data_IF_066681119186
#
_entry.id   IF_066681119186
#
_cell.length_a   1.000
_cell.length_b   1.000
_cell.length_c   1.000
_cell.angle_alpha   90.00
_cell.angle_beta   90.00
_cell.angle_gamma   90.00
#
_symmetry.space_group_name_H-M   'P 1'
#
loop_
_entity.id
_entity.type
_entity.pdbx_description
1 polymer ?
#
# COMPACT_ATOMS: atom_id res chain seq x y z
N UNK A 1 51.29 63.21 -34.49
CA UNK A 1 51.29 61.85 -35.33
C UNK A 1 50.70 60.79 -34.62
N UNK A 2 50.65 60.66 -33.04
CA UNK A 2 49.83 59.79 -32.00
C UNK A 2 48.21 59.85 -32.09
N UNK A 3 47.89 60.64 -32.68
CA UNK A 3 46.42 61.12 -32.16
C UNK A 3 45.51 60.07 -33.12
N UNK A 4 45.98 59.82 -34.15
CA UNK A 4 45.14 58.57 -35.38
C UNK A 4 45.28 57.62 -35.12
N UNK A 5 46.51 56.78 -34.37
CA UNK A 5 47.07 55.97 -33.54
C UNK A 5 45.81 55.13 -32.56
N UNK A 6 45.58 56.53 -31.68
CA UNK A 6 45.00 56.62 -30.14
C UNK A 6 43.37 56.53 -31.08
N UNK A 7 42.61 56.77 -32.01
CA UNK A 7 41.50 56.92 -31.89
C UNK A 7 41.03 55.23 -32.83
N UNK A 8 42.16 54.96 -33.75
CA UNK A 8 42.16 53.32 -34.29
C UNK A 8 41.87 52.78 -33.40
N UNK A 9 42.62 52.46 -32.34
CA UNK A 9 42.67 51.75 -31.25
C UNK A 9 41.23 51.67 -30.33
N UNK A 10 40.86 53.03 -30.03
CA UNK A 10 39.62 53.04 -29.27
C UNK A 10 39.00 52.20 -30.07
N UNK A 11 38.48 52.85 -31.68
CA UNK A 11 37.55 51.66 -32.78
C UNK A 11 37.35 50.55 -32.34
N UNK A 12 38.19 50.00 -32.73
CA UNK A 12 38.47 48.24 -32.36
C UNK A 12 38.39 48.01 -30.88
N UNK A 13 38.59 48.70 -29.87
CA UNK A 13 38.22 47.97 -28.88
C UNK A 13 37.08 47.70 -28.68
N UNK A 14 35.62 49.28 -29.01
CA UNK A 14 34.52 49.23 -28.93
C UNK A 14 33.64 48.43 -29.96
N UNK A 15 34.58 48.12 -31.06
CA UNK A 15 33.98 46.72 -32.23
C UNK A 15 33.81 45.67 -31.27
N UNK A 16 35.13 45.18 -30.58
CA UNK A 16 35.31 44.08 -29.91
C UNK A 16 34.28 43.96 -28.37
N UNK A 17 34.56 45.06 -27.74
CA UNK A 17 33.51 45.25 -27.15
C UNK A 17 31.69 44.95 -26.97
N UNK A 18 31.31 45.48 -28.06
CA UNK A 18 30.07 44.90 -29.04
C UNK A 18 29.92 43.34 -29.10
N UNK A 19 30.95 42.99 -29.67
CA UNK A 19 31.00 41.68 -30.26
C UNK A 19 30.90 40.49 -29.13
N UNK A 20 32.09 41.08 -27.91
CA UNK A 20 31.44 40.52 -26.37
C UNK A 20 30.36 40.43 -25.95
N UNK A 21 29.86 41.58 -25.97
CA UNK A 21 28.15 41.96 -24.97
C UNK A 21 27.08 40.90 -26.00
N UNK A 22 27.47 40.85 -27.52
CA UNK A 22 26.33 40.12 -27.87
C UNK A 22 26.36 38.54 -27.81
N UNK A 23 27.81 38.07 -28.08
CA UNK A 23 28.06 36.57 -27.56
C UNK A 23 27.22 36.46 -25.91
N UNK A 24 28.14 36.90 -25.04
CA UNK A 24 27.21 37.11 -23.78
C UNK A 24 26.00 37.40 -23.33
N UNK A 25 25.31 38.25 -24.55
CA UNK A 25 23.83 38.06 -24.65
C UNK A 25 23.46 36.87 -25.47
N UNK A 26 23.67 36.13 -26.39
CA UNK A 26 23.76 34.90 -27.14
C UNK A 26 23.81 33.69 -25.87
N UNK A 27 24.69 33.45 -25.18
CA UNK A 27 24.62 32.91 -24.07
C UNK A 27 23.47 32.65 -23.01
N UNK A 28 23.34 33.60 -22.57
CA UNK A 28 22.08 34.08 -21.89
C UNK A 28 20.99 33.37 -22.39
N UNK A 29 20.38 33.65 -23.64
CA UNK A 29 19.51 33.20 -24.29
C UNK A 29 19.77 31.79 -24.18
N UNK A 30 20.74 31.09 -24.96
CA UNK A 30 20.97 29.91 -24.72
C UNK A 30 20.46 28.88 -23.41
N UNK A 31 20.99 29.71 -22.20
CA UNK A 31 21.34 28.82 -21.05
C UNK A 31 19.88 29.13 -20.98
N UNK A 32 18.77 30.18 -20.97
CA UNK A 32 17.45 30.45 -20.69
C UNK A 32 16.58 29.63 -21.16
N UNK A 33 16.96 29.19 -22.91
CA UNK A 33 16.27 28.09 -23.71
C UNK A 33 16.26 26.80 -23.27
N UNK A 34 17.49 26.31 -22.50
CA UNK A 34 17.65 25.30 -22.11
C UNK A 34 16.91 24.70 -20.69
N UNK A 35 17.16 25.81 -20.09
CA UNK A 35 16.11 25.82 -18.60
C UNK A 35 14.99 25.57 -18.65
N UNK A 36 14.04 26.41 -19.75
CA UNK A 36 13.00 26.46 -20.27
C UNK A 36 12.70 25.02 -20.69
N UNK A 37 13.48 24.40 -21.48
CA UNK A 37 13.25 23.18 -21.80
C UNK A 37 13.45 21.82 -20.87
N UNK A 38 14.40 22.22 -19.66
CA UNK A 38 14.59 21.43 -18.59
C UNK A 38 13.54 21.05 -17.76
N UNK A 39 12.87 22.25 -17.22
CA UNK A 39 11.52 22.66 -16.39
C UNK A 39 10.66 21.84 -17.34
N UNK A 40 10.17 21.92 -18.74
CA UNK A 40 9.55 21.09 -19.77
C UNK A 40 9.11 19.49 -19.72
N UNK A 41 10.63 19.17 -19.47
CA UNK A 41 10.73 17.74 -19.16
C UNK A 41 10.92 17.34 -18.09
N UNK A 42 11.22 18.20 -16.72
CA UNK A 42 11.40 18.29 -15.38
C UNK A 42 9.62 17.90 -14.82
N UNK A 43 8.92 18.38 -15.32
CA UNK A 43 7.18 18.55 -15.19
C UNK A 43 6.50 17.29 -16.06
N UNK A 44 6.83 16.68 -17.21
CA UNK A 44 6.43 15.80 -17.91
C UNK A 44 6.66 14.57 -17.01
N UNK A 45 8.37 14.46 -16.49
CA UNK A 45 8.36 13.73 -16.20
C UNK A 45 7.63 13.25 -14.72
N UNK A 46 7.92 14.15 -13.81
CA UNK A 46 6.84 14.36 -12.74
C UNK A 46 5.64 13.82 -12.61
N UNK A 47 4.91 14.31 -13.96
CA UNK A 47 3.28 13.76 -14.18
C UNK A 47 3.26 12.30 -14.26
N UNK A 48 4.20 11.86 -15.10
CA UNK A 48 4.16 10.31 -15.70
C UNK A 48 4.61 9.75 -14.33
N UNK A 49 5.79 9.82 -13.87
CA UNK A 49 6.02 8.92 -11.97
C UNK A 49 4.82 9.04 -11.21
N UNK A 50 3.86 10.52 -11.16
CA UNK A 50 2.75 10.40 -10.44
C UNK A 50 1.85 9.39 -10.57
N UNK A 51 1.66 9.38 -12.17
CA UNK A 51 0.34 8.49 -12.77
C UNK A 51 0.63 7.24 -12.54
N UNK A 52 1.53 6.79 -12.37
CA UNK A 52 2.61 5.23 -12.53
C UNK A 52 2.54 4.78 -11.09
N UNK A 53 2.85 5.80 -9.92
CA UNK A 53 2.27 5.51 -8.55
C UNK A 53 0.61 5.27 -8.32
N UNK A 54 0.55 6.06 -8.74
CA UNK A 54 -1.28 5.83 -9.06
C UNK A 54 -1.91 4.53 -9.23
N UNK A 55 -1.50 4.44 -10.02
CA UNK A 55 -1.90 3.19 -11.12
C UNK A 55 -1.31 1.97 -10.08
N UNK A 56 -0.12 1.83 -9.86
CA UNK A 56 0.11 0.69 -8.78
C UNK A 56 -0.36 0.46 -7.71
N UNK A 57 -0.91 1.79 -7.07
CA UNK A 57 -1.31 1.96 -5.77
C UNK A 57 -3.05 1.33 -6.19
N UNK A 58 -3.78 1.30 -7.49
CA UNK A 58 -5.29 1.35 -7.41
C UNK A 58 -4.89 -0.66 -7.92
N UNK A 59 -3.67 -0.65 -8.85
CA UNK A 59 -3.65 -2.22 -8.79
C UNK A 59 -3.47 -3.42 -7.67
N UNK A 60 -2.57 -2.66 -6.86
CA UNK A 60 -2.19 -3.34 -5.01
C UNK A 60 -3.56 -3.40 -4.50
N UNK A 61 -4.22 -2.44 -4.88
CA UNK A 61 -5.95 -2.72 -4.08
C UNK A 61 -6.66 -3.17 -4.15
N UNK A 62 -6.99 -3.37 -5.81
CA UNK A 62 -7.55 -4.00 -6.19
C UNK A 62 -7.21 -6.13 -6.39
N UNK A 63 -5.86 -6.45 -6.24
CA UNK A 63 -5.46 -7.49 -6.05
C UNK A 63 -5.74 -8.17 -4.70
N UNK A 64 -5.63 -6.97 -3.49
CA UNK A 64 -5.94 -7.20 -1.84
C UNK A 64 -7.26 -7.58 -1.84
N UNK A 65 -7.96 -7.25 -2.67
CA UNK A 65 -9.35 -7.26 -2.49
C UNK A 65 -10.10 -9.17 -2.87
N UNK A 66 -9.26 -8.99 -4.38
CA UNK A 66 -9.54 -10.16 -5.31
C UNK A 66 -9.33 -11.00 -4.32
N UNK A 67 -7.52 -11.30 -3.68
CA UNK A 67 -7.69 -12.38 -2.84
C UNK A 67 -7.99 -12.68 -1.87
N UNK A 68 -9.20 -11.66 -0.55
CA UNK A 68 -9.67 -11.80 0.21
C UNK A 68 -11.44 -12.39 -0.35
N UNK A 69 -11.55 -11.80 -1.72
CA UNK A 69 -12.96 -12.26 -1.82
C UNK A 69 -13.85 -13.50 -1.54
N UNK A 70 -12.73 -14.79 -2.25
CA UNK A 70 -12.83 -16.18 -2.57
C UNK A 70 -13.52 -16.66 -0.72
N UNK A 71 -12.32 -16.27 0.19
CA UNK A 71 -12.68 -16.99 1.74
C UNK A 71 -14.13 -16.30 2.04
N UNK A 72 -14.24 -15.09 2.00
CA UNK A 72 -15.47 -14.29 2.46
C UNK A 72 -16.71 -15.09 1.66
N UNK A 73 -16.81 -14.97 0.46
CA UNK A 73 -17.61 -15.95 -0.36
C UNK A 73 -17.98 -17.49 0.50
N UNK A 74 -17.10 -17.84 0.49
CA UNK A 74 -16.57 -19.28 1.14
C UNK A 74 -17.47 -19.26 2.79
N UNK A 75 -17.00 -18.50 3.45
CA UNK A 75 -17.96 -18.26 4.51
C UNK A 75 -19.50 -18.03 4.43
N UNK A 76 -19.58 -16.60 3.92
CA UNK A 76 -21.24 -16.73 3.52
C UNK A 76 -21.77 -17.89 2.95
N UNK A 77 -21.53 -18.97 1.99
CA UNK A 77 -21.95 -20.18 1.86
C UNK A 77 -22.14 -21.03 3.05
N UNK A 78 -21.23 -21.21 4.37
CA UNK A 78 -20.96 -22.05 5.31
C UNK A 78 -22.44 -21.49 6.22
N UNK A 79 -22.26 -19.75 6.35
CA UNK A 79 -23.24 -19.25 7.06
C UNK A 79 -24.49 -19.25 6.48
N UNK A 80 -25.06 -19.04 4.79
CA UNK A 80 -26.19 -19.49 4.41
C UNK A 80 -26.66 -21.20 4.69
N UNK A 81 -25.99 -22.09 4.72
CA UNK A 81 -26.17 -23.15 5.45
C UNK A 81 -26.32 -23.58 6.49
N UNK A 82 -25.86 -22.81 7.36
CA UNK A 82 -26.14 -23.34 8.98
C UNK A 82 -27.33 -22.29 9.47
N UNK A 83 -27.21 -21.11 9.11
CA UNK A 83 -28.91 -20.40 9.46
C UNK A 83 -29.65 -20.37 8.51
N UNK A 84 -29.97 -20.93 7.09
CA UNK A 84 -30.75 -21.07 6.60
C UNK A 84 -31.01 -19.81 5.85
N UNK A 85 -30.30 -18.81 5.57
CA UNK A 85 -30.57 -17.36 5.34
C UNK A 85 -29.64 -17.03 4.01
N UNK A 86 -30.53 -16.03 3.29
CA UNK A 86 -29.99 -15.56 2.04
C UNK A 86 -28.48 -14.55 2.34
N UNK A 87 -28.09 -14.99 1.16
CA UNK A 87 -26.63 -13.95 0.64
C UNK A 87 -25.96 -12.54 1.84
N UNK A 88 -27.30 -11.69 1.67
CA UNK A 88 -27.02 -10.04 2.24
C UNK A 88 -27.09 -10.85 3.98
N UNK A 89 -27.82 -11.34 4.24
CA UNK A 89 -28.23 -11.40 5.86
C UNK A 89 -27.02 -12.38 6.17
N UNK A 90 -25.95 -13.54 5.41
CA UNK A 90 -25.01 -14.04 5.67
C UNK A 90 -23.92 -13.04 6.15
N UNK A 91 -23.84 -12.06 4.68
CA UNK A 91 -22.76 -11.06 4.82
C UNK A 91 -22.78 -10.32 6.27
N UNK A 92 -24.35 -9.87 6.35
CA UNK A 92 -24.52 -9.43 7.50
C UNK A 92 -24.32 -9.87 8.92
N UNK A 93 -24.70 -11.04 9.07
CA UNK A 93 -23.97 -11.82 10.38
C UNK A 93 -22.61 -11.43 10.36
N UNK A 94 -21.89 -12.40 9.48
CA UNK A 94 -20.68 -11.96 9.40
C UNK A 94 -19.49 -10.51 9.69
N UNK A 95 -20.42 -9.95 9.18
CA UNK A 95 -19.90 -8.44 9.86
C UNK A 95 -19.96 -7.91 10.87
N UNK A 96 -21.40 -8.39 11.63
CA UNK A 96 -21.50 -7.93 13.11
C UNK A 96 -20.88 -9.22 13.95
N UNK A 97 -20.43 -10.21 13.33
CA UNK A 97 -19.38 -11.41 13.81
C UNK A 97 -18.10 -10.42 14.27
N UNK A 98 -17.57 -9.78 13.07
CA UNK A 98 -16.47 -9.15 13.06
C UNK A 98 -16.13 -7.76 14.04
N UNK A 99 -17.12 -6.96 13.69
CA UNK A 99 -17.43 -6.36 14.76
C UNK A 99 -16.97 -6.47 16.28
N UNK A 100 -17.87 -7.62 16.31
CA UNK A 100 -17.88 -7.86 18.15
C UNK A 100 -16.65 -8.43 18.47
N UNK A 101 -15.78 -9.37 17.32
CA UNK A 101 -14.69 -9.58 17.79
C UNK A 101 -13.60 -8.85 17.54
N UNK A 102 -13.74 -7.31 16.78
CA UNK A 102 -12.57 -5.99 16.55
C UNK A 102 -11.63 -7.28 15.45
N UNK A 103 -12.22 -7.71 14.47
CA UNK A 103 -10.98 -8.08 13.72
C UNK A 103 -11.55 -8.18 12.25
N UNK A 104 -10.46 -7.90 11.15
CA UNK A 104 -11.12 -7.94 9.88
C UNK A 104 -12.13 -8.75 9.68
N UNK A 105 -12.80 -8.41 8.37
CA UNK A 105 -14.37 -9.55 8.05
C UNK A 105 -13.34 -10.78 7.35
N UNK A 106 -12.14 -10.16 6.94
CA UNK A 106 -11.66 -11.35 5.79
C UNK A 106 -10.90 -12.63 7.13
N UNK A 107 -10.22 -12.23 8.26
CA UNK A 107 -9.64 -13.11 9.02
C UNK A 107 -10.69 -14.24 9.67
N UNK A 108 -12.00 -13.21 10.25
CA UNK A 108 -13.03 -14.26 10.84
C UNK A 108 -13.27 -15.13 9.38
N UNK A 109 -13.80 -14.86 8.37
CA UNK A 109 -14.08 -15.92 7.57
C UNK A 109 -13.18 -16.91 7.43
N UNK A 110 -11.88 -16.54 7.18
CA UNK A 110 -10.73 -17.82 7.03
C UNK A 110 -10.84 -18.06 8.34
N UNK A 111 -11.37 -17.94 9.50
CA UNK A 111 -11.52 -18.67 10.54
C UNK A 111 -12.68 -19.94 10.83
N UNK A 112 -13.53 -19.29 10.19
CA UNK A 112 -15.07 -19.48 9.62
C UNK A 112 -14.61 -20.99 8.54
N UNK A 113 -14.30 -20.86 7.68
CA UNK A 113 -13.90 -21.84 6.78
C UNK A 113 -12.58 -22.83 7.68
N UNK A 114 -11.89 -22.62 8.10
CA UNK A 114 -10.82 -23.43 8.85
C UNK A 114 -11.30 -24.54 9.59
N UNK A 115 -12.46 -23.77 10.66
CA UNK A 115 -12.79 -24.82 11.32
C UNK A 115 -13.87 -26.20 10.89
N UNK A 116 -14.22 -25.65 9.28
CA UNK A 116 -15.11 -26.17 8.91
C UNK A 116 -14.64 -27.70 7.98
N UNK A 117 -13.36 -27.04 7.77
CA UNK A 117 -12.35 -27.86 6.86
C UNK A 117 -11.67 -29.03 7.89
N UNK A 118 -11.31 -28.40 9.44
CA UNK A 118 -10.99 -29.03 10.15
C UNK A 118 -11.64 -28.97 11.20
N UNK A 119 -12.82 -30.30 11.30
CA UNK A 119 -13.65 -30.49 12.59
C UNK A 119 -13.12 -31.07 13.70
N UNK A 120 -11.39 -30.92 14.27
CA UNK A 120 -10.85 -31.54 15.37
C UNK A 120 -10.15 -30.55 16.04
N UNK A 121 -10.08 -29.32 15.29
CA UNK A 121 -9.34 -28.13 15.58
C UNK A 121 -10.34 -27.48 17.12
N UNK A 122 -11.41 -26.98 16.05
CA UNK A 122 -12.00 -26.61 17.17
C UNK A 122 -12.48 -26.87 18.47
N UNK A 123 -12.97 -28.61 18.23
CA UNK A 123 -13.88 -29.53 19.61
C UNK A 123 -12.10 -29.40 20.64
N UNK A 124 -11.39 -29.62 20.25
CA UNK A 124 -10.03 -29.20 21.12
C UNK A 124 -9.82 -27.98 22.02
N UNK A 125 -10.06 -27.04 20.68
CA UNK A 125 -9.33 -25.62 22.05
C UNK A 125 -11.08 -25.56 22.88
N UNK A 126 -12.12 -25.98 22.42
CA UNK A 126 -13.20 -25.82 23.04
C UNK A 126 -13.47 -26.94 24.31
N UNK A 127 -12.95 -27.88 24.70
CA UNK A 127 -12.52 -29.13 25.60
C UNK A 127 -11.63 -28.22 26.78
N UNK A 128 -10.41 -27.61 25.84
CA UNK A 128 -9.56 -27.08 26.77
C UNK A 128 -9.96 -25.56 27.86
N UNK A 129 -11.05 -25.15 27.18
CA UNK A 129 -11.78 -24.00 27.73
C UNK A 129 -12.70 -24.16 28.64
N UNK A 130 -13.39 -25.54 28.62
CA UNK A 130 -14.48 -25.79 29.38
C UNK A 130 -13.42 -26.54 30.60
N UNK A 131 -12.56 -27.61 30.40
CA UNK A 131 -11.45 -28.09 31.25
C UNK A 131 -11.26 -26.63 32.48
N UNK A 132 -10.93 -25.87 32.12
CA UNK A 132 -10.19 -24.96 33.08
C UNK A 132 -11.80 -24.14 33.53
N UNK A 133 -12.86 -24.30 33.43
CA UNK A 133 -14.03 -24.25 34.07
C UNK A 133 -14.64 -24.85 35.24
N UNK A 134 -14.10 -26.63 34.79
CA UNK A 134 -14.56 -27.46 35.63
C UNK A 134 -13.57 -27.26 37.09
N UNK A 135 -14.16 -27.42 38.35
CA UNK A 135 -13.81 -27.50 39.47
C UNK A 135 -12.67 -28.54 39.61
N UNK A 136 -11.50 -28.57 39.74
CA UNK A 136 -10.60 -29.43 40.21
C UNK A 136 -11.10 -31.10 40.83
N UNK A 137 -11.21 -32.47 40.46
CA UNK A 137 -12.11 -32.89 41.45
C UNK A 137 -10.82 -33.75 42.32
N UNK A 138 -11.12 -33.50 44.22
CA UNK A 138 -10.54 -33.54 44.94
C UNK A 138 -9.50 -34.88 44.87
N UNK A 139 -8.11 -34.74 45.20
CA UNK A 139 -7.27 -35.60 45.32
C UNK A 139 -7.74 -36.97 45.69
N UNK A 140 -7.90 -37.71 45.16
CA UNK A 140 -8.51 -38.93 46.35
C UNK A 140 -6.93 -39.67 46.00
N UNK A 141 -6.97 -40.44 47.24
CA UNK A 141 -5.24 -40.98 47.97
C UNK A 141 -4.96 -42.10 47.14
N UNK A 142 -3.95 -42.01 46.00
CA UNK A 142 -3.51 -43.50 45.42
C UNK A 142 -3.32 -44.42 46.32
N UNK A 143 -4.20 -45.34 45.92
CA UNK A 143 -4.09 -46.70 46.62
C UNK A 143 -2.83 -47.30 46.59
N UNK A 144 -2.71 -47.93 47.92
CA UNK A 144 -1.39 -48.46 48.62
C UNK A 144 -0.39 -49.33 48.18
N UNK A 145 -1.08 -50.58 46.69
CA UNK A 145 -0.43 -51.67 45.95
C UNK A 145 0.24 -50.74 44.86
N UNK A 146 0.76 -49.48 44.53
CA UNK A 146 1.28 -48.91 43.62
C UNK A 146 3.09 -48.99 44.67
N UNK A 147 3.76 -49.97 44.59
CA UNK A 147 5.37 -49.50 45.31
C UNK A 147 6.04 -50.31 43.57
#
# INVERSE_FOLDING_TARGET
MDSARDESQIRDTERLEIARREFEAQARRFEEAKARLQATIDRAQHDRSQREILHDSAFARLQARLDSMPVIEQAKGILMAEHRCGPDEAFDLLRRASQRANVKVSVLAAQIVEQIASPGSADSAQRARSADRMPRPPRVARPPWRA
#
